data_IF_088758679545
#
_entry.id   IF_088758679545
#
_cell.length_a   1.000
_cell.length_b   1.000
_cell.length_c   1.000
_cell.angle_alpha   90.00
_cell.angle_beta   90.00
_cell.angle_gamma   90.00
#
_symmetry.space_group_name_H-M   'P 1'
#
loop_
_entity.id
_entity.type
_entity.pdbx_description
1 polymer ?
#
# COMPACT_ATOMS: atom_id res chain seq x y z
N UNK A 1 -20.19 27.16 7.60
CA UNK A 1 -19.46 27.54 7.18
C UNK A 1 -18.18 26.21 7.04
N UNK A 2 -18.14 25.78 8.96
CA UNK A 2 -16.98 25.46 9.15
C UNK A 2 -17.71 24.08 8.71
N UNK A 3 -18.62 22.94 8.60
CA UNK A 3 -19.16 22.09 8.32
C UNK A 3 -18.65 21.90 6.65
N UNK A 4 -18.96 23.08 5.36
CA UNK A 4 -17.98 22.82 4.28
C UNK A 4 -16.34 22.50 4.22
N UNK A 5 -16.12 23.43 5.30
CA UNK A 5 -14.94 23.36 5.13
C UNK A 5 -14.29 21.89 6.10
N UNK A 6 -14.90 21.21 6.51
CA UNK A 6 -14.33 19.86 6.69
C UNK A 6 -14.74 18.65 5.67
N UNK A 7 -16.28 19.17 5.12
CA UNK A 7 -16.48 17.86 3.95
C UNK A 7 -15.63 18.52 2.51
N UNK A 8 -15.12 19.47 2.36
CA UNK A 8 -13.86 19.78 1.51
C UNK A 8 -12.78 19.11 1.67
N UNK A 9 -11.91 19.23 2.45
CA UNK A 9 -11.16 18.95 2.94
C UNK A 9 -11.14 17.75 3.22
N UNK A 10 -11.97 16.62 3.32
CA UNK A 10 -12.15 15.24 3.68
C UNK A 10 -12.23 14.58 2.47
N UNK A 11 -12.96 15.01 1.63
CA UNK A 11 -12.93 14.78 0.09
C UNK A 11 -11.80 15.04 -0.74
N UNK A 12 -11.04 16.16 -0.52
CA UNK A 12 -9.53 16.49 -1.07
C UNK A 12 -8.41 15.85 -0.55
N UNK A 13 -8.65 14.68 0.93
CA UNK A 13 -7.86 13.86 1.43
C UNK A 13 -7.96 12.58 0.87
N UNK A 14 -9.54 12.26 0.43
CA UNK A 14 -9.86 11.36 -0.25
C UNK A 14 -9.30 11.03 -1.61
N UNK A 15 -9.76 12.13 -2.77
CA UNK A 15 -9.01 12.33 -3.93
C UNK A 15 -7.30 12.38 -4.07
N UNK A 16 -7.02 12.64 -2.57
CA UNK A 16 -5.30 12.57 -2.85
C UNK A 16 -4.88 10.85 -2.80
N UNK A 17 -5.61 10.32 -1.99
CA UNK A 17 -5.21 8.59 -1.25
C UNK A 17 -5.86 8.21 -2.95
N UNK A 18 -6.41 8.49 -3.62
CA UNK A 18 -6.86 7.84 -4.66
C UNK A 18 -5.20 7.53 -6.05
N UNK A 19 -5.26 9.15 -6.02
CA UNK A 19 -3.72 9.62 -6.39
C UNK A 19 -2.16 8.95 -5.71
N UNK A 20 -2.73 7.88 -4.62
CA UNK A 20 -1.48 7.47 -4.37
C UNK A 20 -1.24 6.37 -4.31
N UNK A 21 -2.90 5.64 -4.94
CA UNK A 21 -3.00 4.32 -5.09
C UNK A 21 -2.37 4.31 -6.92
N UNK A 22 -2.85 5.37 -7.46
CA UNK A 22 -1.92 5.38 -9.20
C UNK A 22 -0.85 5.11 -9.70
N UNK A 23 0.07 6.42 -8.19
CA UNK A 23 1.30 6.26 -8.00
C UNK A 23 2.25 5.26 -7.55
N UNK A 24 1.14 4.53 -6.70
CA UNK A 24 1.89 3.06 -5.92
C UNK A 24 2.11 2.01 -7.14
N UNK A 25 0.74 1.80 -8.47
CA UNK A 25 1.07 1.31 -9.56
C UNK A 25 1.78 0.88 -10.54
N UNK A 26 2.49 2.38 -10.76
CA UNK A 26 3.46 2.97 -11.81
C UNK A 26 4.35 2.73 -11.28
N UNK A 27 4.83 2.69 -9.70
CA UNK A 27 5.94 2.44 -9.27
C UNK A 27 6.12 0.99 -8.99
N UNK A 28 5.61 0.18 -9.00
CA UNK A 28 5.58 -1.11 -8.99
C UNK A 28 5.82 -1.19 -10.61
N UNK A 29 5.29 -1.10 -11.40
CA UNK A 29 5.41 -1.26 -13.15
C UNK A 29 6.73 -0.85 -13.42
N UNK A 30 7.60 0.45 -12.85
CA UNK A 30 8.42 0.96 -13.22
C UNK A 30 9.49 -0.25 -13.04
N UNK A 31 9.56 -0.20 -11.09
CA UNK A 31 10.30 -1.32 -10.55
C UNK A 31 10.50 -3.22 -10.85
N UNK A 32 9.30 -3.44 -11.79
CA UNK A 32 9.53 -4.34 -12.49
C UNK A 32 10.23 -4.72 -14.08
N UNK A 33 9.44 -3.73 -14.86
CA UNK A 33 10.17 -3.78 -15.84
C UNK A 33 11.25 -2.77 -16.47
N UNK A 34 12.02 -2.18 -15.54
CA UNK A 34 12.89 -0.75 -15.55
C UNK A 34 13.81 -0.60 -14.13
N UNK A 35 14.07 -1.99 -13.62
CA UNK A 35 15.03 -1.74 -12.35
C UNK A 35 16.14 -0.51 -12.29
N UNK A 36 16.92 -0.18 -13.76
CA UNK A 36 17.97 0.16 -13.70
C UNK A 36 17.76 1.66 -13.34
N UNK A 37 16.79 2.10 -13.90
CA UNK A 37 16.17 3.34 -13.74
C UNK A 37 14.88 3.81 -12.60
N UNK A 38 14.50 2.77 -12.14
CA UNK A 38 14.01 2.98 -10.50
C UNK A 38 14.77 3.75 -9.65
N UNK A 39 15.51 4.18 -9.25
CA UNK A 39 16.44 4.46 -7.94
C UNK A 39 16.08 5.89 -8.65
N UNK A 40 16.38 6.11 -9.98
CA UNK A 40 16.29 7.93 -10.02
C UNK A 40 14.85 8.55 -10.51
N UNK A 41 13.93 7.75 -10.58
CA UNK A 41 12.33 8.07 -11.06
C UNK A 41 12.03 8.04 -9.52
N UNK A 42 12.03 7.15 -8.76
CA UNK A 42 11.31 6.42 -7.33
C UNK A 42 11.84 6.49 -6.01
N UNK A 43 13.17 6.79 -6.68
CA UNK A 43 14.08 6.88 -5.23
C UNK A 43 13.72 7.63 -4.28
N UNK A 44 14.30 7.98 -3.08
CA UNK A 44 13.25 8.44 -1.88
C UNK A 44 13.07 9.88 -1.59
N UNK A 45 13.99 10.73 -2.43
CA UNK A 45 14.57 12.08 -2.85
C UNK A 45 13.51 12.56 -3.53
N UNK A 46 13.10 11.95 -4.82
CA UNK A 46 12.26 12.07 -5.81
C UNK A 46 10.58 11.88 -5.55
N UNK A 47 10.71 10.63 -4.91
CA UNK A 47 8.98 10.72 -3.86
C UNK A 47 8.47 11.47 -3.05
N UNK A 48 9.16 11.63 -2.02
CA UNK A 48 9.44 13.02 -0.96
C UNK A 48 9.09 14.29 -1.83
N UNK A 49 9.66 14.46 -2.72
CA UNK A 49 9.28 15.63 -3.29
C UNK A 49 8.43 15.88 -4.02
N UNK A 50 7.99 14.81 -4.98
CA UNK A 50 6.50 14.54 -5.63
C UNK A 50 5.26 14.60 -4.64
N UNK A 51 5.68 13.76 -3.42
CA UNK A 51 4.44 13.77 -2.39
C UNK A 51 4.34 15.04 -1.33
N UNK A 52 5.40 16.21 -1.14
CA UNK A 52 5.39 17.18 -0.90
C UNK A 52 4.53 18.44 -1.97
N UNK A 53 5.23 18.04 -2.81
CA UNK A 53 4.53 19.23 -3.97
C UNK A 53 2.84 18.91 -4.51
N UNK A 54 2.86 17.67 -4.37
CA UNK A 54 1.65 17.45 -4.50
C UNK A 54 0.93 17.79 -3.49
N UNK A 55 1.04 17.26 -2.52
CA UNK A 55 0.35 18.29 -1.07
C UNK A 55 -0.17 19.62 -1.49
N UNK A 56 1.07 20.43 -1.77
CA UNK A 56 0.96 21.68 -2.03
C UNK A 56 -0.26 22.22 -2.55
N UNK A 57 0.08 21.36 -3.77
CA UNK A 57 -1.22 21.39 -4.80
C UNK A 57 -2.31 21.19 -4.56
N UNK A 58 -2.34 20.40 -3.58
CA UNK A 58 -4.06 20.04 -2.67
C UNK A 58 -4.29 21.06 -1.90
N UNK A 59 -3.52 21.69 -1.12
CA UNK A 59 -3.75 22.35 -0.16
C UNK A 59 -4.75 24.27 -0.68
N UNK A 60 -3.72 24.41 -2.01
CA UNK A 60 -3.90 25.12 -3.19
C UNK A 60 -4.97 25.04 -3.08
N UNK A 61 -5.59 23.94 -4.37
CA UNK A 61 -6.96 23.69 -4.44
C UNK A 61 -8.01 23.76 -3.79
N UNK A 62 -8.06 22.99 -2.77
CA UNK A 62 -8.80 23.38 -1.03
C UNK A 62 -9.41 24.65 -0.61
N UNK A 63 -7.89 25.61 -1.11
CA UNK A 63 -7.86 27.33 -0.50
C UNK A 63 -9.02 28.09 -1.35
N UNK A 64 -9.00 27.48 -3.11
CA UNK A 64 -9.18 28.19 -3.73
C UNK A 64 -11.17 27.73 -4.06
N UNK A 65 -10.94 26.60 -3.95
CA UNK A 65 -12.23 25.62 -3.68
C UNK A 65 -13.73 26.64 -2.28
N UNK A 66 -12.80 26.18 -1.64
CA UNK A 66 -13.37 27.00 -0.82
C UNK A 66 -13.70 28.53 -0.83
N UNK A 67 -12.73 29.49 -0.95
CA UNK A 67 -12.76 31.05 -1.92
C UNK A 67 -14.31 30.85 -2.11
N UNK A 68 -14.43 30.43 -3.57
CA UNK A 68 -15.19 30.30 -4.74
C UNK A 68 -16.63 29.65 -4.51
N UNK A 69 -16.58 28.22 -3.06
CA UNK A 69 -17.80 28.13 -2.70
C UNK A 69 -18.06 29.15 -1.50
N UNK A 70 -17.49 30.03 -0.78
CA UNK A 70 -18.28 31.08 -0.17
C UNK A 70 -18.69 32.27 -0.76
N UNK A 71 -17.45 33.18 -1.95
CA UNK A 71 -18.24 34.14 -2.89
C UNK A 71 -19.24 33.74 -3.61
N UNK A 72 -19.83 32.39 -3.90
CA UNK A 72 -21.18 31.88 -5.17
C UNK A 72 -21.93 31.58 -3.44
N UNK A 73 -22.07 31.54 -2.19
CA UNK A 73 -22.76 30.88 -1.36
C UNK A 73 -23.05 28.97 -1.75
N UNK A 74 -22.63 28.63 -2.31
CA UNK A 74 -22.45 27.43 -2.67
C UNK A 74 -21.98 26.27 -1.67
N UNK A 75 -22.67 26.31 -0.34
CA UNK A 75 -21.69 25.42 0.50
C UNK A 75 -22.27 24.09 0.70
N UNK A 76 -21.30 23.15 1.01
CA UNK A 76 -21.18 21.62 1.28
C UNK A 76 -21.38 21.41 2.72
N UNK A 77 -22.67 20.61 2.46
CA UNK A 77 -23.35 20.20 3.90
C UNK A 77 -24.17 19.17 4.06
N UNK A 78 -24.19 18.39 4.73
CA UNK A 78 -25.17 17.16 5.09
C UNK A 78 -26.36 17.45 5.07
N UNK A 79 -27.01 16.43 4.16
CA UNK A 79 -28.48 16.19 3.68
C UNK A 79 -29.03 15.36 4.82
N UNK A 80 -29.95 16.01 5.63
CA UNK A 80 -30.69 14.83 6.70
C UNK A 80 -31.47 13.82 5.49
N UNK A 81 -32.35 14.72 4.75
CA UNK A 81 -33.12 13.89 4.02
C UNK A 81 -32.74 12.95 3.06
N UNK A 82 -31.23 12.77 2.48
CA UNK A 82 -30.50 11.69 2.11
C UNK A 82 -29.51 11.20 2.70
N UNK A 83 -29.11 11.25 4.02
CA UNK A 83 -28.52 10.79 5.16
C UNK A 83 -26.79 10.69 4.20
N UNK A 84 -26.30 11.81 4.12
CA UNK A 84 -25.26 12.27 2.55
C UNK A 84 -25.14 13.45 3.02
N UNK A 85 -23.95 13.83 2.10
CA UNK A 85 -23.48 14.66 2.04
C UNK A 85 -23.75 15.73 0.62
N UNK A 86 -24.74 16.88 0.68
CA UNK A 86 -25.87 17.31 -0.25
C UNK A 86 -24.72 17.69 -1.57
N UNK A 87 -23.26 17.46 -1.60
CA UNK A 87 -23.18 17.86 -3.26
C UNK A 87 -23.04 16.80 -4.48
N UNK A 88 -22.97 15.71 -3.87
CA UNK A 88 -22.92 14.33 -4.73
C UNK A 88 -24.17 14.05 -5.45
N UNK A 89 -25.67 14.45 -5.02
CA UNK A 89 -26.73 14.10 -5.89
C UNK A 89 -27.15 13.95 -7.15
N UNK A 90 -26.63 14.98 -7.78
CA UNK A 90 -25.84 14.97 -9.21
C UNK A 90 -24.43 15.29 -9.64
N UNK A 91 -24.15 13.85 -9.67
CA UNK A 91 -22.67 13.92 -10.06
C UNK A 91 -22.81 13.95 -11.90
N UNK A 92 -21.97 15.14 -12.13
CA UNK A 92 -22.22 15.76 -13.79
C UNK A 92 -21.50 14.49 -14.26
N UNK A 93 -22.12 14.10 -15.68
CA UNK A 93 -21.37 12.78 -15.84
C UNK A 93 -19.62 12.24 -16.20
N UNK A 94 -19.50 13.76 -16.40
CA UNK A 94 -17.91 13.96 -16.81
C UNK A 94 -17.26 14.06 -15.42
N UNK A 95 -17.52 13.86 -14.04
CA UNK A 95 -16.88 13.40 -12.35
C UNK A 95 -16.98 11.92 -12.49
N UNK A 96 -17.96 11.36 -13.27
CA UNK A 96 -18.28 9.85 -13.11
C UNK A 96 -17.17 9.38 -14.18
N UNK A 97 -17.05 9.97 -15.34
CA UNK A 97 -16.01 9.46 -16.14
C UNK A 97 -14.57 9.68 -15.94
N UNK A 98 -14.46 10.56 -14.95
CA UNK A 98 -13.11 11.02 -14.64
C UNK A 98 -12.67 10.08 -13.45
N UNK A 99 -13.65 9.53 -12.52
CA UNK A 99 -13.19 8.73 -11.14
C UNK A 99 -13.14 7.35 -12.00
N UNK A 100 -14.18 6.58 -12.98
CA UNK A 100 -14.27 5.92 -13.98
C UNK A 100 -12.50 5.37 -14.70
N UNK A 101 -12.47 6.22 -14.98
CA UNK A 101 -10.95 6.65 -15.53
C UNK A 101 -9.35 6.40 -14.54
N UNK A 102 -9.41 6.97 -13.52
CA UNK A 102 -9.16 6.82 -12.36
C UNK A 102 -9.11 5.29 -11.82
N UNK A 103 -9.71 4.45 -11.86
CA UNK A 103 -10.42 3.00 -11.93
C UNK A 103 -9.42 1.96 -12.57
N UNK A 104 -9.94 2.30 -13.55
CA UNK A 104 -9.33 1.61 -14.67
C UNK A 104 -8.05 1.57 -15.32
N UNK A 105 -7.52 2.71 -15.15
CA UNK A 105 -5.81 2.99 -15.27
C UNK A 105 -4.88 2.32 -14.76
N UNK A 106 -5.19 2.33 -13.38
CA UNK A 106 -4.10 1.33 -12.13
C UNK A 106 -4.64 -0.14 -12.38
N UNK A 107 -5.40 -0.68 -12.63
CA UNK A 107 -6.18 -1.86 -12.90
C UNK A 107 -5.60 -2.65 -13.74
N UNK A 108 -5.21 -1.87 -15.07
CA UNK A 108 -4.34 -2.48 -15.84
C UNK A 108 -3.22 -2.47 -15.91
N UNK A 109 -2.33 -1.52 -15.37
CA UNK A 109 -1.04 -1.37 -14.70
C UNK A 109 -1.01 -2.38 -13.82
N UNK A 110 -1.20 -2.84 -13.05
CA UNK A 110 -1.49 -3.78 -11.65
C UNK A 110 -1.62 -5.23 -12.86
N UNK A 111 -2.56 -5.19 -13.86
CA UNK A 111 -2.46 -6.72 -14.30
C UNK A 111 -1.42 -6.96 -15.22
N UNK A 112 -1.16 -5.68 -15.89
CA UNK A 112 0.60 -6.19 -16.84
C UNK A 112 1.41 -6.37 -15.78
N UNK A 113 1.52 -5.73 -14.47
CA UNK A 113 2.78 -6.11 -13.68
C UNK A 113 2.94 -7.36 -13.31
N UNK A 114 1.40 -7.54 -12.99
CA UNK A 114 1.49 -8.96 -12.55
C UNK A 114 1.54 -9.97 -13.73
N UNK A 115 1.19 -10.16 -14.57
CA UNK A 115 1.68 -10.94 -15.65
C UNK A 115 2.78 -10.72 -15.78
N UNK A 116 4.04 -9.85 -15.98
CA UNK A 116 5.26 -9.99 -16.38
C UNK A 116 5.89 -10.75 -14.67
N UNK A 117 5.70 -10.39 -13.13
CA UNK A 117 5.92 -11.09 -12.71
C UNK A 117 5.21 -12.41 -12.11
N UNK A 118 4.77 -13.40 -12.84
CA UNK A 118 3.84 -14.06 -13.04
C UNK A 118 5.08 -15.22 -14.00
N UNK A 119 5.65 -14.26 -15.24
CA UNK A 119 5.99 -15.35 -16.32
C UNK A 119 7.79 -15.13 -15.70
N UNK A 120 8.03 -14.20 -15.30
CA UNK A 120 9.59 -13.99 -14.17
C UNK A 120 9.36 -15.10 -13.18
N UNK A 121 8.62 -15.52 -12.15
CA UNK A 121 8.45 -16.56 -10.95
C UNK A 121 8.82 -17.76 -12.24
N UNK A 122 8.15 -18.19 -13.21
CA UNK A 122 8.27 -19.72 -13.95
C UNK A 122 9.53 -19.83 -14.28
N UNK A 123 10.16 -18.73 -14.47
CA UNK A 123 12.21 -19.47 -14.97
C UNK A 123 12.84 -19.36 -13.78
N UNK A 124 12.30 -18.85 -12.44
CA UNK A 124 13.32 -18.76 -11.26
C UNK A 124 13.12 -20.05 -10.42
N UNK A 125 14.48 -20.55 -10.40
CA UNK A 125 14.41 -21.71 -9.42
C UNK A 125 14.13 -21.80 -8.15
N UNK A 126 13.28 -22.51 -7.70
CA UNK A 126 12.55 -22.67 -6.05
C UNK A 126 13.16 -22.68 -5.20
N UNK A 127 14.83 -22.71 -5.44
CA UNK A 127 15.54 -22.95 -4.13
C UNK A 127 16.51 -21.78 -3.78
N UNK A 128 16.41 -20.63 -4.51
CA UNK A 128 16.96 -19.31 -4.44
C UNK A 128 16.41 -18.41 -3.11
N UNK A 129 17.10 -17.88 -2.16
CA UNK A 129 16.76 -17.10 -1.27
C UNK A 129 16.22 -15.77 -1.75
N UNK A 130 16.63 -15.18 -3.28
CA UNK A 130 16.31 -14.27 -4.33
C UNK A 130 14.73 -14.82 -4.70
N UNK A 131 14.16 -16.21 -4.77
CA UNK A 131 12.81 -16.82 -4.55
C UNK A 131 11.77 -16.68 -3.97
N UNK A 132 12.34 -16.59 -2.62
CA UNK A 132 11.36 -16.26 -1.23
C UNK A 132 11.50 -14.84 -0.86
N UNK A 133 12.48 -13.83 -1.13
CA UNK A 133 12.19 -12.88 -1.41
C UNK A 133 10.90 -11.90 -2.15
N UNK A 134 11.23 -12.86 -3.91
CA UNK A 134 10.67 -12.32 -4.88
C UNK A 134 8.75 -12.85 -4.55
N UNK A 135 8.86 -13.83 -3.74
CA UNK A 135 7.12 -14.54 -3.03
C UNK A 135 6.98 -13.45 -2.04
N UNK A 136 7.35 -12.87 -1.27
CA UNK A 136 7.55 -11.56 -0.38
C UNK A 136 6.93 -10.57 -1.02
N UNK A 137 7.71 -10.13 -1.89
CA UNK A 137 7.27 -9.00 -3.08
C UNK A 137 6.01 -9.17 -3.52
N UNK A 138 5.78 -10.14 -3.87
CA UNK A 138 4.86 -10.64 -4.78
C UNK A 138 3.26 -10.89 -3.71
N UNK A 139 3.64 -11.39 -2.26
CA UNK A 139 2.25 -11.21 -1.85
C UNK A 139 2.09 -9.67 -1.51
N UNK A 140 2.51 -9.12 -0.87
CA UNK A 140 2.54 -7.43 -0.76
C UNK A 140 2.20 -6.87 -2.07
N UNK A 141 2.47 -6.99 -3.28
CA UNK A 141 1.74 -6.90 -4.44
C UNK A 141 0.39 -7.39 -4.40
N UNK A 142 -0.05 -8.61 -4.13
CA UNK A 142 -1.48 -9.05 -3.90
C UNK A 142 -2.46 -8.12 -3.24
N UNK A 143 -1.33 -8.14 -1.92
CA UNK A 143 -2.16 -7.19 -0.80
C UNK A 143 -2.82 -5.64 -1.44
N UNK A 144 -1.80 -5.15 -2.13
CA UNK A 144 -1.99 -3.49 -2.60
C UNK A 144 -3.04 -3.55 -4.08
N UNK A 145 -2.83 -4.84 -4.79
CA UNK A 145 -4.17 -4.94 -5.69
C UNK A 145 -5.32 -5.21 -5.47
N UNK A 146 -5.74 -5.97 -4.09
CA UNK A 146 -7.01 -6.31 -3.81
C UNK A 146 -7.28 -5.06 -2.95
N UNK A 147 -6.27 -4.09 -2.01
CA UNK A 147 -7.06 -3.01 -1.52
C UNK A 147 -7.37 -2.22 -2.07
N UNK A 148 -6.47 -1.67 -3.77
CA UNK A 148 -6.39 -0.96 -4.89
C UNK A 148 -8.28 -0.99 -5.74
N UNK A 149 -8.95 -2.59 -5.69
CA UNK A 149 -9.63 -2.53 -5.96
C UNK A 149 -10.97 -2.73 -4.80
N UNK A 150 -11.00 -2.59 -3.71
CA UNK A 150 -11.85 -2.15 -2.71
C UNK A 150 -12.39 -1.02 -2.68
N UNK A 151 -11.09 -0.05 -2.99
CA UNK A 151 -11.10 1.57 -3.00
C UNK A 151 -12.22 1.72 -4.48
N UNK A 152 -11.56 0.86 -5.59
CA UNK A 152 -12.77 1.32 -6.63
C UNK A 152 -13.90 1.00 -6.55
N UNK A 153 -14.41 -0.41 -5.78
CA UNK A 153 -15.93 -0.61 -5.47
C UNK A 153 -16.36 0.62 -4.95
N UNK A 154 -15.44 0.87 -3.84
CA UNK A 154 -16.37 2.56 -2.93
C UNK A 154 -17.02 3.74 -3.45
N UNK A 155 -16.02 4.05 -4.99
CA UNK A 155 -16.21 4.85 -6.26
C UNK A 155 -17.28 4.63 -6.90
N UNK A 156 -17.39 3.50 -7.29
CA UNK A 156 -18.73 3.42 -7.82
C UNK A 156 -19.42 3.29 -7.43
N UNK A 157 -19.90 2.72 -6.50
CA UNK A 157 -20.89 2.74 -5.49
C UNK A 157 -21.30 4.38 -5.29
N UNK A 158 -20.50 5.12 -4.66
CA UNK A 158 -20.57 6.70 -4.22
C UNK A 158 -21.47 7.54 -5.04
N UNK A 159 -20.55 7.08 -6.12
CA UNK A 159 -20.95 8.24 -7.55
C UNK A 159 -22.68 8.09 -8.68
N UNK A 160 -22.23 6.09 -8.68
CA UNK A 160 -23.30 5.61 -9.63
C UNK A 160 -24.71 5.06 -8.90
N UNK A 161 -23.57 3.66 -7.98
CA UNK A 161 -25.18 2.69 -7.50
C UNK A 161 -25.54 3.56 -6.44
N UNK A 162 -25.28 4.48 -6.10
CA UNK A 162 -26.40 5.45 -4.92
C UNK A 162 -27.59 5.87 -5.55
N UNK A 163 -28.07 6.08 -7.11
CA UNK A 163 -28.67 6.76 -7.54
C UNK A 163 -29.66 5.75 -8.09
N UNK A 164 -29.34 4.24 -8.35
CA UNK A 164 -30.44 3.42 -8.64
C UNK A 164 -31.54 3.34 -8.03
N UNK A 165 -31.64 3.37 -6.25
CA UNK A 165 -32.87 3.23 -6.05
C UNK A 165 -33.12 4.43 -4.93
N UNK A 166 -33.94 5.27 -5.17
CA UNK A 166 -34.46 6.94 -4.82
C UNK A 166 -34.76 6.51 -3.21
N UNK A 167 -33.88 5.98 -2.19
CA UNK A 167 -33.95 5.77 -0.69
C UNK A 167 -33.32 5.75 0.08
N UNK A 168 -33.52 6.89 1.45
CA UNK A 168 -32.02 7.40 2.04
C UNK A 168 -31.37 6.39 2.39
N UNK A 169 -32.17 5.66 3.48
CA UNK A 169 -30.49 4.23 3.54
C UNK A 169 -30.00 3.90 2.37
N UNK A 170 -30.61 3.30 1.05
CA UNK A 170 -29.74 3.12 0.42
C UNK A 170 -28.32 4.14 -0.12
N UNK A 171 -28.45 5.67 0.03
CA UNK A 171 -28.14 6.16 0.01
C UNK A 171 -26.80 6.56 1.07
N UNK A 172 -26.96 6.53 2.05
CA UNK A 172 -26.26 6.21 3.21
C UNK A 172 -25.74 5.03 3.26
N UNK A 173 -26.46 3.93 2.73
CA UNK A 173 -25.53 2.57 2.70
C UNK A 173 -24.41 2.72 1.33
N UNK A 174 -25.03 2.85 0.56
CA UNK A 174 -23.88 3.17 -0.55
C UNK A 174 -22.42 4.05 -0.54
N UNK A 175 -22.72 5.26 0.25
CA UNK A 175 -21.86 6.38 0.74
C UNK A 175 -20.86 6.06 1.92
N UNK A 176 -21.58 6.01 3.04
CA UNK A 176 -20.88 5.85 4.00
C UNK A 176 -20.81 4.88 4.68
N UNK A 177 -21.83 3.92 4.46
CA UNK A 177 -21.70 2.47 5.24
C UNK A 177 -20.70 1.48 4.17
N UNK A 178 -20.67 1.39 3.31
CA UNK A 178 -19.88 0.93 2.69
C UNK A 178 -18.34 1.49 1.97
N UNK A 179 -18.16 3.08 2.48
CA UNK A 179 -17.32 3.21 2.09
C UNK A 179 -16.13 2.91 3.94
N UNK A 180 -16.30 2.65 5.27
CA UNK A 180 -16.18 2.57 5.89
C UNK A 180 -16.17 1.11 6.33
N UNK A 181 -16.60 0.10 6.11
CA UNK A 181 -16.43 -0.90 5.83
C UNK A 181 -15.69 -1.93 5.03
N UNK A 182 -15.27 -1.13 3.84
CA UNK A 182 -14.20 -1.27 2.78
C UNK A 182 -12.73 -0.37 3.81
N UNK A 183 -12.94 0.18 4.38
CA UNK A 183 -11.74 0.66 5.36
C UNK A 183 -11.05 -0.10 6.50
N UNK A 184 -11.85 -0.99 6.73
CA UNK A 184 -12.17 -1.78 8.03
C UNK A 184 -11.55 -3.64 7.15
N UNK A 185 -12.06 -3.89 6.00
CA UNK A 185 -11.50 -4.63 5.22
C UNK A 185 -9.92 -4.32 4.80
N UNK A 186 -10.07 -3.01 4.60
CA UNK A 186 -8.43 -3.01 4.20
C UNK A 186 -7.59 -2.57 5.39
N UNK A 187 -7.98 -2.53 6.42
CA UNK A 187 -7.30 -2.73 7.93
C UNK A 187 -6.78 -4.26 7.72
N UNK A 188 -7.74 -4.84 7.62
CA UNK A 188 -8.15 -6.79 7.47
C UNK A 188 -6.73 -7.05 6.71
N UNK A 189 -6.78 -7.18 5.77
CA UNK A 189 -6.24 -7.47 4.89
C UNK A 189 -4.56 -6.92 4.69
N UNK A 190 -4.14 -5.54 5.46
CA UNK A 190 -2.88 -5.75 5.77
C UNK A 190 -2.23 -6.14 7.03
N UNK A 191 -3.24 -6.75 7.94
CA UNK A 191 -2.82 -7.57 8.72
C UNK A 191 -2.61 -9.04 8.08
N UNK A 192 -3.62 -9.66 7.35
CA UNK A 192 -3.49 -10.87 7.28
C UNK A 192 -2.00 -11.15 6.17
N UNK A 193 -1.50 -10.30 5.21
CA UNK A 193 -0.61 -10.44 4.72
C UNK A 193 0.71 -9.79 4.92
N UNK A 194 0.58 -9.22 6.40
CA UNK A 194 2.05 -8.91 6.89
C UNK A 194 2.59 -10.63 7.92
N UNK A 195 3.27 -10.75 7.51
CA UNK A 195 4.03 -11.96 8.52
C UNK A 195 4.19 -12.03 9.72
N UNK A 196 5.02 -10.66 9.85
CA UNK A 196 5.30 -10.10 11.28
C UNK A 196 4.51 -10.62 12.23
N UNK A 197 3.41 -10.03 11.59
CA UNK A 197 1.83 -10.10 12.58
C UNK A 197 1.73 -11.29 13.02
N UNK A 198 1.64 -12.20 11.79
CA UNK A 198 0.94 -13.91 11.61
C UNK A 198 2.20 -14.74 12.10
N UNK A 199 3.40 -14.08 12.32
CA UNK A 199 4.57 -15.17 13.15
C UNK A 199 4.05 -15.13 14.44
N UNK A 200 3.21 -14.26 14.87
CA UNK A 200 2.61 -14.23 16.45
C UNK A 200 2.23 -15.30 16.84
N UNK A 201 1.16 -16.40 16.22
CA UNK A 201 1.00 -17.53 16.62
C UNK A 201 1.66 -18.84 16.49
N UNK A 202 2.47 -18.69 15.83
CA UNK A 202 3.37 -19.94 16.29
C UNK A 202 4.43 -20.33 16.92
N UNK A 203 4.90 -19.24 17.69
CA UNK A 203 6.07 -19.69 19.06
C UNK A 203 5.00 -20.42 20.24
N UNK A 204 4.15 -21.17 19.82
CA UNK A 204 3.94 -22.22 20.82
C UNK A 204 5.18 -22.40 21.61
N UNK A 205 6.01 -21.60 22.50
CA UNK A 205 6.78 -22.29 23.71
C UNK A 205 6.72 -23.80 23.61
N UNK A 206 7.39 -24.39 23.13
CA UNK A 206 7.57 -26.18 22.98
C UNK A 206 8.33 -26.38 24.44
N UNK A 207 7.84 -26.88 25.91
CA UNK A 207 8.43 -27.52 27.05
C UNK A 207 9.00 -28.49 27.08
N UNK A 208 10.77 -28.04 27.44
CA UNK A 208 11.36 -29.75 27.75
C UNK A 208 12.01 -30.11 26.64
N UNK A 209 13.01 -31.05 26.58
CA UNK A 209 14.22 -31.53 27.63
C UNK A 209 15.36 -31.14 28.11
N UNK A 210 15.85 -31.16 29.05
CA UNK A 210 17.32 -31.07 29.46
C UNK A 210 17.44 -32.36 29.72
N UNK A 211 18.54 -32.69 28.97
CA UNK A 211 19.79 -33.54 29.26
C UNK A 211 20.89 -33.63 28.50
N UNK A 212 21.76 -32.62 28.88
CA UNK A 212 23.64 -33.09 29.05
C UNK A 212 23.86 -31.76 29.77
N UNK A 213 24.07 -31.34 30.99
CA UNK A 213 25.43 -30.69 31.48
C UNK A 213 26.24 -32.28 32.26
N UNK A 214 27.39 -31.88 31.87
CA UNK A 214 28.68 -32.24 32.91
C UNK A 214 29.30 -33.45 32.59
N UNK A 215 30.21 -33.37 31.50
CA UNK A 215 31.65 -33.81 32.21
C UNK A 215 32.66 -32.81 31.42
N UNK A 216 33.34 -31.70 31.99
CA UNK A 216 34.35 -31.25 31.75
C UNK A 216 35.58 -31.43 32.70
N UNK A 217 36.75 -31.86 32.50
CA UNK A 217 38.07 -31.31 32.93
C UNK A 217 38.99 -32.89 31.83
N UNK A 218 40.22 -32.05 31.91
CA UNK A 218 41.49 -31.47 32.03
C UNK A 218 42.03 -30.94 30.97
N UNK A 219 42.59 -29.92 30.21
CA UNK A 219 43.43 -28.81 30.61
C UNK A 219 45.04 -29.68 30.46
N UNK A 220 45.72 -29.02 29.24
CA UNK A 220 47.30 -28.71 29.45
C UNK A 220 47.66 -27.86 28.40
N UNK A 221 47.90 -26.54 28.96
CA UNK A 221 48.64 -25.72 28.62
C UNK A 221 50.10 -25.63 28.53
N UNK A 222 50.73 -25.25 27.45
CA UNK A 222 51.39 -24.16 26.95
C UNK A 222 52.94 -23.88 27.73
N UNK A 223 54.41 -23.72 27.18
CA UNK A 223 54.36 -22.98 26.19
C UNK A 223 55.99 -22.90 25.30
N UNK A 224 56.68 -22.21 24.29
CA UNK A 224 57.97 -22.45 23.15
C UNK A 224 58.84 -22.31 23.26
N UNK A 225 59.75 -22.86 22.09
CA UNK A 225 61.33 -22.39 22.03
C UNK A 225 61.59 -22.09 20.42
N UNK A 226 62.12 -20.93 19.62
CA UNK A 226 62.85 -21.50 18.54
C UNK A 226 64.27 -21.06 18.61
N UNK A 227 64.88 -21.03 17.66
CA UNK A 227 65.47 -21.47 16.47
C UNK A 227 67.01 -21.89 16.60
N UNK A 228 67.36 -22.91 15.41
CA UNK A 228 69.04 -22.99 15.06
C UNK A 228 68.64 -23.23 13.60
N UNK A 229 69.64 -23.12 13.00
CA UNK A 229 70.50 -23.54 11.41
C UNK A 229 71.55 -24.16 11.46
N UNK A 230 71.66 -25.04 9.94
CA UNK A 230 72.77 -25.55 9.45
C UNK A 230 72.68 -26.71 9.61
N UNK A 231 72.52 -28.12 8.43
CA UNK A 231 73.28 -28.13 7.47
C UNK A 231 74.22 -29.56 8.12
N UNK A 232 74.38 -30.49 6.91
CA UNK A 232 73.35 -30.88 5.34
C UNK A 232 74.14 -32.40 5.59
N UNK A 233 73.87 -33.80 4.81
CA UNK A 233 74.65 -34.51 4.27
C UNK A 233 73.74 -35.23 3.01
N UNK A 234 74.19 -35.29 1.60
CA UNK A 234 74.86 -36.38 0.69
C UNK A 234 73.64 -37.61 0.39
N UNK A 235 72.61 -37.35 -0.24
CA UNK A 235 73.32 -39.12 -1.30
C UNK A 235 72.59 -38.84 -2.79
#
# INVERSE_FOLDING_TARGET
MVETVLLTTALNLKVYNEFQSIYLSINRLVAIYFPLTYNLLFGIKATLAFHILYYLDRVRNLTFENIDRGNNLKYMLYSVKHLAYGGILVTPDGMFYWAVGLVIFPFFVNAFTFARFYYLKNQASQNSEKFNNAKKNMSMFVQTVIQDSLFSVSVIFTLKMNTLIDHRFYTFFSQTFLWQSIHVIDGIIMIIFNERLSIGKNKRISPKENSQKNTSTVAATVPPTAPTSHLPVVH
#
